data_IF_109126860648
#
_entry.id   IF_109126860648
#
_cell.length_a   1.000
_cell.length_b   1.000
_cell.length_c   1.000
_cell.angle_alpha   90.00
_cell.angle_beta   90.00
_cell.angle_gamma   90.00
#
_symmetry.space_group_name_H-M   'P 1'
#
loop_
_entity.id
_entity.type
_entity.pdbx_description
1 polymer ?
#
# COMPACT_ATOMS: atom_id res chain seq x y z
N UNK A 1 -10.65 -16.23 38.87
CA UNK A 1 -10.42 -16.79 37.07
C UNK A 1 -9.43 -15.70 36.75
N UNK A 2 -8.45 -16.05 36.14
CA UNK A 2 -7.67 -14.79 35.29
C UNK A 2 -8.10 -15.13 34.23
N UNK A 3 -8.11 -13.54 33.61
CA UNK A 3 -8.85 -13.37 32.21
C UNK A 3 -9.19 -14.45 31.47
N UNK A 4 -9.71 -14.21 30.33
CA UNK A 4 -9.56 -15.15 29.10
C UNK A 4 -8.68 -14.69 28.58
N UNK A 5 -7.78 -15.46 27.68
CA UNK A 5 -6.89 -15.07 26.36
C UNK A 5 -7.04 -14.19 25.58
N UNK A 6 -6.33 -13.22 25.60
CA UNK A 6 -6.94 -12.42 24.02
C UNK A 6 -7.34 -13.28 23.11
N UNK A 7 -8.42 -12.93 22.68
CA UNK A 7 -8.41 -13.77 21.25
C UNK A 7 -7.52 -13.48 20.45
N UNK A 8 -7.27 -14.73 19.83
CA UNK A 8 -6.38 -14.57 18.42
C UNK A 8 -6.34 -13.47 17.74
N UNK A 9 -5.76 -12.51 16.92
CA UNK A 9 -6.15 -11.52 15.54
C UNK A 9 -6.51 -12.58 15.07
N UNK A 10 -7.45 -11.65 14.48
CA UNK A 10 -8.24 -12.06 13.00
C UNK A 10 -7.52 -12.23 11.93
N UNK A 11 -7.21 -13.98 11.48
CA UNK A 11 -5.93 -13.62 10.10
C UNK A 11 -6.84 -13.69 9.15
N UNK A 12 -6.65 -12.79 8.05
CA UNK A 12 -7.86 -12.49 6.68
C UNK A 12 -7.64 -13.72 5.85
N UNK A 13 -8.54 -13.80 4.95
CA UNK A 13 -8.99 -14.75 4.67
C UNK A 13 -8.30 -14.83 2.93
N UNK A 14 -8.12 -15.81 2.44
CA UNK A 14 -6.91 -16.50 1.31
C UNK A 14 -7.75 -15.22 0.48
N UNK A 15 -8.23 -14.75 0.53
CA UNK A 15 -9.15 -13.79 -1.14
C UNK A 15 -8.85 -12.33 -0.51
N UNK A 16 -8.63 -11.90 0.71
CA UNK A 16 -8.22 -10.60 0.87
C UNK A 16 -6.53 -10.46 1.06
N UNK A 17 -5.84 -11.53 1.84
CA UNK A 17 -4.85 -11.97 1.19
C UNK A 17 -4.07 -11.44 -0.34
N UNK A 18 -4.92 -12.06 -1.16
CA UNK A 18 -4.45 -11.80 -2.40
C UNK A 18 -4.94 -10.30 -2.81
N UNK A 19 -5.72 -9.66 -2.25
CA UNK A 19 -6.64 -8.58 -2.91
C UNK A 19 -5.39 -7.39 -1.65
N UNK A 20 -4.60 -7.68 -0.84
CA UNK A 20 -4.05 -7.02 0.04
C UNK A 20 -2.66 -7.19 -0.43
N UNK A 21 -1.93 -8.28 -0.69
CA UNK A 21 -0.62 -8.51 -1.37
C UNK A 21 0.24 -7.15 -2.44
N UNK A 22 -0.84 -7.04 -4.05
CA UNK A 22 -0.21 -5.83 -4.25
C UNK A 22 -0.34 -4.48 -4.34
N UNK A 23 -1.41 -4.00 -2.89
CA UNK A 23 -1.88 -2.91 -2.64
C UNK A 23 -0.16 -2.42 -1.29
N UNK A 24 0.51 -3.62 -0.63
CA UNK A 24 1.10 -3.68 0.04
C UNK A 24 2.12 -3.00 -0.79
N UNK A 25 2.87 -4.40 -1.22
CA UNK A 25 3.89 -4.07 -2.43
C UNK A 25 3.84 -2.22 -3.26
N UNK A 26 2.86 -2.06 -3.51
CA UNK A 26 2.65 -0.71 -4.54
C UNK A 26 2.71 0.66 -3.49
N UNK A 27 2.15 0.61 -2.09
CA UNK A 27 2.24 1.36 -0.84
C UNK A 27 3.14 1.70 -0.28
N UNK A 28 4.37 0.06 -0.35
CA UNK A 28 5.66 0.22 0.60
C UNK A 28 6.69 1.17 -0.78
N UNK A 29 6.49 1.59 -1.61
CA UNK A 29 7.37 1.87 -2.53
C UNK A 29 7.60 3.48 -2.48
N UNK A 30 6.36 4.37 -1.70
CA UNK A 30 6.47 5.62 -1.31
C UNK A 30 7.02 5.66 0.00
N UNK A 31 8.02 4.48 0.61
CA UNK A 31 8.70 4.23 1.68
C UNK A 31 10.49 4.21 1.05
N UNK A 32 10.69 3.66 0.05
CA UNK A 32 11.98 3.77 -0.63
C UNK A 32 12.74 5.24 -0.81
N UNK A 33 14.01 4.92 -0.58
CA UNK A 33 14.65 6.00 -1.29
C UNK A 33 14.97 6.02 -2.39
N UNK A 34 14.09 5.80 -3.21
CA UNK A 34 14.24 6.16 -4.77
C UNK A 34 12.95 7.54 -5.05
N UNK A 35 13.35 7.94 -6.16
CA UNK A 35 12.41 9.20 -6.26
C UNK A 35 11.20 8.53 -7.13
N UNK A 36 9.93 8.74 -6.68
CA UNK A 36 8.96 8.21 -7.75
C UNK A 36 8.84 9.34 -8.88
N UNK A 37 8.69 8.81 -9.72
CA UNK A 37 8.42 9.87 -11.08
C UNK A 37 6.72 10.16 -10.90
N UNK A 38 6.27 10.45 -11.79
CA UNK A 38 4.82 10.59 -12.18
C UNK A 38 3.72 9.54 -12.53
N UNK A 39 4.66 8.74 -13.56
CA UNK A 39 4.28 7.74 -14.22
C UNK A 39 4.22 6.50 -12.50
N UNK A 40 5.05 6.27 -11.61
CA UNK A 40 4.92 5.62 -11.10
C UNK A 40 3.91 5.86 -10.04
N UNK A 41 4.09 6.92 -9.30
CA UNK A 41 2.25 7.37 -8.70
C UNK A 41 1.29 7.33 -9.39
N UNK A 42 0.81 7.01 -10.63
CA UNK A 42 -0.31 6.72 -11.56
C UNK A 42 -0.02 5.22 -11.32
N UNK A 43 0.66 4.35 -11.63
CA UNK A 43 1.05 2.82 -11.45
C UNK A 43 0.19 2.39 -10.10
N UNK A 44 1.23 3.06 -8.67
CA UNK A 44 0.40 2.69 -7.02
C UNK A 44 -0.82 3.18 -7.41
N UNK A 45 -1.07 3.99 -7.97
CA UNK A 45 -3.07 5.00 -7.85
C UNK A 45 -3.50 3.82 -8.42
N UNK A 46 -3.48 3.03 -9.86
CA UNK A 46 -4.32 2.24 -10.62
C UNK A 46 -4.07 0.84 -9.59
N UNK A 47 -2.82 0.11 -9.18
CA UNK A 47 -3.16 -0.98 -8.34
C UNK A 47 -4.16 -1.05 -7.19
N UNK A 48 -4.18 0.29 -6.23
CA UNK A 48 -4.99 0.26 -5.50
C UNK A 48 -6.20 0.62 -5.64
N UNK A 49 -6.43 1.46 -6.65
CA UNK A 49 -8.15 1.47 -7.12
C UNK A 49 -8.68 -0.16 -8.03
N UNK A 50 -7.86 -0.68 -8.51
CA UNK A 50 -8.21 -2.13 -8.85
C UNK A 50 -8.62 -3.15 -7.47
N UNK A 51 -7.84 -2.68 -6.34
CA UNK A 51 -8.00 -3.91 -5.04
C UNK A 51 -9.69 -3.66 -4.54
N UNK A 52 -9.70 -2.19 -4.89
CA UNK A 52 -11.21 -1.95 -4.86
C UNK A 52 -11.28 -1.54 -3.53
N UNK A 53 -10.64 -0.80 -2.41
CA UNK A 53 -11.10 -0.52 -1.18
C UNK A 53 -10.70 1.35 -1.23
N UNK A 54 -11.97 1.35 -0.50
CA UNK A 54 -12.11 3.17 -0.16
C UNK A 54 -11.02 3.65 -0.12
N UNK A 55 -10.60 4.97 0.17
CA UNK A 55 -9.86 5.99 0.87
C UNK A 55 -9.39 5.53 2.18
N UNK A 56 -10.39 5.49 3.03
CA UNK A 56 -10.45 5.28 4.30
C UNK A 56 -9.57 3.60 4.46
N UNK A 57 -9.88 3.30 4.20
CA UNK A 57 -9.04 1.81 4.32
C UNK A 57 -7.66 1.79 3.48
N UNK A 58 -7.31 2.20 2.49
CA UNK A 58 -6.21 2.47 1.82
C UNK A 58 -5.23 3.28 2.57
N UNK A 59 -5.90 4.14 3.43
CA UNK A 59 -5.47 4.98 4.45
C UNK A 59 -4.69 4.38 6.21
N UNK A 60 -5.63 3.32 6.22
CA UNK A 60 -5.75 2.44 7.35
C UNK A 60 -4.71 1.40 6.81
N UNK A 61 -4.47 0.91 5.65
CA UNK A 61 -3.96 -0.09 5.07
C UNK A 61 -2.75 0.68 4.63
N UNK A 62 -2.09 1.79 4.41
CA UNK A 62 -0.82 2.29 4.42
C UNK A 62 0.05 2.69 5.85
N UNK A 63 -0.92 3.47 6.79
CA UNK A 63 -0.34 3.62 8.13
C UNK A 63 -0.45 2.29 9.00
N UNK A 64 -1.36 1.31 8.97
CA UNK A 64 -1.49 0.35 9.84
C UNK A 64 -0.75 -0.90 9.65
N UNK A 65 -0.36 -0.77 8.07
CA UNK A 65 -0.10 -2.39 8.28
C UNK A 65 1.53 -2.40 7.11
N UNK A 66 1.47 -1.22 6.53
CA UNK A 66 2.84 -1.14 5.49
C UNK A 66 3.71 -0.30 6.72
N UNK A 67 3.70 0.98 6.48
CA UNK A 67 4.20 1.68 7.82
C UNK A 67 4.92 0.92 8.89
N UNK A 68 4.53 0.57 9.53
CA UNK A 68 5.52 -0.13 10.39
C UNK A 68 6.26 -1.29 10.05
N UNK A 69 6.63 -1.33 9.04
CA UNK A 69 6.77 -2.52 8.32
C UNK A 69 8.24 -1.73 7.94
N UNK A 70 8.30 -0.64 6.99
CA UNK A 70 9.16 0.05 5.91
C UNK A 70 9.45 1.11 6.10
N UNK A 71 8.72 1.82 7.50
CA UNK A 71 8.95 2.98 7.63
C UNK A 71 10.19 3.65 8.67
N UNK A 72 10.97 2.38 9.02
CA UNK A 72 12.04 2.51 9.47
C UNK A 72 13.68 3.01 8.01
N UNK A 73 12.91 2.18 7.00
CA UNK A 73 13.88 2.28 5.88
C UNK A 73 14.15 4.03 5.41
N UNK A 74 13.56 4.64 6.00
CA UNK A 74 13.87 6.09 5.71
C UNK A 74 15.06 6.87 7.15
N UNK A 75 15.63 6.14 7.44
CA UNK A 75 16.78 5.89 8.53
C UNK A 75 17.56 5.09 8.33
N UNK A 76 17.22 4.19 7.64
CA UNK A 76 18.46 2.90 7.02
C UNK A 76 19.50 3.71 6.29
N UNK A 77 20.88 3.10 6.44
CA UNK A 77 22.12 3.70 5.23
C UNK A 77 21.34 2.80 3.67
N UNK A 78 22.03 3.75 3.12
CA UNK A 78 21.56 3.51 1.58
C UNK A 78 22.30 2.53 0.83
N UNK A 79 21.32 1.57 0.23
CA UNK A 79 22.07 0.48 -0.39
C UNK A 79 21.30 -1.25 0.68
N UNK A 80 20.82 -1.03 1.67
CA UNK A 80 20.54 -2.24 2.21
C UNK A 80 19.51 -2.71 1.36
N UNK A 81 18.11 -1.88 0.82
CA UNK A 81 16.99 -2.27 -0.23
C UNK A 81 17.07 -2.47 -1.66
N UNK A 82 18.96 -2.96 -1.73
CA UNK A 82 18.42 -3.60 -3.05
C UNK A 82 18.59 -4.56 -3.63
N UNK A 83 17.23 -5.13 -4.02
CA UNK A 83 16.72 -6.55 -4.14
C UNK A 83 14.97 -6.37 -2.62
N UNK A 84 14.56 -5.77 -2.71
CA UNK A 84 13.23 -5.42 -1.98
C UNK A 84 12.61 -6.62 -1.94
N UNK A 85 11.94 -7.57 -1.10
CA UNK A 85 11.49 -8.95 -0.87
C UNK A 85 10.28 -8.61 -0.41
N UNK A 86 9.14 -8.94 -1.22
CA UNK A 86 7.60 -8.54 -1.58
C UNK A 86 7.25 -9.59 -0.56
N UNK A 87 7.88 -11.38 -0.18
CA UNK A 87 7.24 -11.64 0.31
C UNK A 87 7.42 -11.45 1.83
N UNK A 88 8.74 -11.25 2.28
CA UNK A 88 9.13 -10.83 3.51
C UNK A 88 8.27 -9.56 3.93
N UNK A 89 8.14 -8.85 2.84
CA UNK A 89 6.96 -7.40 3.30
C UNK A 89 5.75 -7.93 3.59
N UNK A 90 5.18 -8.84 2.29
CA UNK A 90 4.03 -9.22 2.72
C UNK A 90 3.70 -10.24 3.95
N UNK A 91 4.58 -10.94 4.38
CA UNK A 91 4.64 -11.57 5.65
C UNK A 91 4.37 -10.44 6.69
N UNK A 92 4.91 -9.41 7.21
CA UNK A 92 5.02 -8.61 7.74
C UNK A 92 3.70 -8.05 8.11
N UNK A 93 3.35 -7.37 6.85
CA UNK A 93 2.06 -5.78 6.43
C UNK A 93 0.88 -7.33 6.90
N UNK A 94 1.02 -8.95 6.45
CA UNK A 94 -0.29 -9.74 6.93
C UNK A 94 -0.71 -9.84 8.98
N UNK A 95 0.98 -9.64 9.14
CA UNK A 95 1.01 -9.67 10.78
C UNK A 95 0.26 -8.26 11.35
N UNK A 96 0.92 -7.08 10.74
CA UNK A 96 0.36 -6.26 11.21
C UNK A 96 -1.33 -5.76 10.91
N UNK A 97 -1.67 -6.15 10.02
CA UNK A 97 -3.27 -6.43 9.49
C UNK A 97 -3.82 -7.22 10.68
N UNK A 98 -3.28 -8.24 11.22
CA UNK A 98 -3.80 -9.01 12.45
C UNK A 98 -4.34 -8.16 13.52
N UNK A 99 -3.19 -7.09 13.60
CA UNK A 99 -3.09 -6.57 15.15
C UNK A 99 -3.25 -5.08 14.48
N UNK A 100 -4.15 -4.75 13.69
CA UNK A 100 -4.61 -3.31 13.50
C UNK A 100 -5.82 -2.63 14.45
N UNK A 101 -6.30 -3.19 14.99
CA UNK A 101 -7.31 -2.92 15.83
C UNK A 101 -6.91 -2.91 17.15
N UNK A 102 -5.53 -3.03 17.41
CA UNK A 102 -4.81 -2.51 18.70
C UNK A 102 -4.48 -1.44 18.70
N UNK A 103 -4.49 -0.50 19.62
CA UNK A 103 -3.74 0.98 19.54
C UNK A 103 -2.07 0.60 19.76
N UNK A 104 -1.45 1.00 18.95
CA UNK A 104 -0.11 1.31 19.12
C UNK A 104 0.52 2.28 19.09
N UNK A 105 1.36 2.80 19.86
CA UNK A 105 1.85 3.88 20.56
C UNK A 105 2.79 4.01 19.05
N UNK A 106 3.87 3.06 19.08
CA UNK A 106 5.28 2.90 18.12
C UNK A 106 4.46 3.25 16.49
N UNK A 107 2.74 3.12 16.19
CA UNK A 107 2.30 3.33 15.17
C UNK A 107 1.77 4.41 14.97
N UNK A 108 1.17 5.18 16.29
CA UNK A 108 0.84 6.84 16.09
C UNK A 108 2.45 7.57 15.84
N UNK A 109 3.59 6.85 17.07
CA UNK A 109 4.81 7.89 16.52
C UNK A 109 5.31 7.59 14.86
N UNK A 110 5.09 6.18 14.73
CA UNK A 110 5.43 5.67 12.94
C UNK A 110 4.77 6.74 11.90
N UNK A 111 3.26 7.23 12.29
CA UNK A 111 2.52 8.43 11.22
C UNK A 111 3.37 9.29 11.38
N UNK A 112 3.66 10.01 12.76
CA UNK A 112 3.58 11.61 13.28
C UNK A 112 4.91 11.54 12.78
N UNK A 113 6.22 11.19 13.05
CA UNK A 113 7.63 11.46 12.14
C UNK A 113 8.02 11.06 10.87
N UNK A 114 7.60 9.87 10.81
CA UNK A 114 7.37 9.38 8.92
C UNK A 114 6.18 10.20 7.90
N UNK A 115 5.28 10.65 8.90
CA UNK A 115 4.32 11.21 8.16
C UNK A 115 4.81 12.48 7.29
N UNK A 116 5.59 13.58 7.48
CA UNK A 116 6.22 14.45 6.99
C UNK A 116 6.80 14.36 5.59
N UNK A 117 7.78 13.01 6.08
CA UNK A 117 8.50 12.44 4.95
C UNK A 117 7.74 12.07 3.43
N UNK A 118 6.71 11.04 4.00
CA UNK A 118 6.20 10.54 2.79
C UNK A 118 5.22 12.07 2.32
N UNK A 119 4.71 13.24 3.28
CA UNK A 119 3.54 13.86 3.04
C UNK A 119 3.29 13.76 1.41
N UNK A 120 4.01 14.68 0.74
CA UNK A 120 4.40 14.54 -0.52
C UNK A 120 3.72 13.50 -1.58
N UNK A 121 4.77 12.69 -1.86
CA UNK A 121 3.89 11.23 -2.33
C UNK A 121 2.51 10.86 -2.20
N UNK A 122 2.06 10.76 -1.21
CA UNK A 122 1.10 10.51 -0.40
C UNK A 122 -0.48 11.38 -0.70
N UNK A 123 0.18 12.78 -1.10
CA UNK A 123 -0.72 13.90 -1.29
C UNK A 123 -1.34 13.56 -2.60
N UNK A 124 0.21 13.33 -3.37
CA UNK A 124 -0.04 13.21 -5.10
C UNK A 124 -0.99 11.49 -5.39
N UNK A 125 -0.55 11.07 -4.44
CA UNK A 125 -1.36 9.56 -4.61
C UNK A 125 -2.57 9.43 -4.70
N UNK A 126 -2.97 10.19 -3.50
CA UNK A 126 -4.67 10.57 -2.99
C UNK A 126 -5.18 11.53 -4.10
N UNK A 127 -4.44 12.42 -4.91
CA UNK A 127 -5.16 13.12 -5.98
C UNK A 127 -5.21 12.23 -7.10
N UNK A 128 -4.82 11.33 -7.05
CA UNK A 128 -4.36 10.40 -8.41
C UNK A 128 -5.81 9.06 -8.52
N UNK A 129 -6.25 8.92 -7.02
CA UNK A 129 -6.82 7.80 -6.97
C UNK A 129 -8.44 7.70 -7.51
N UNK A 130 -8.91 9.16 -7.37
CA UNK A 130 -10.20 9.46 -8.18
C UNK A 130 -10.18 9.29 -9.85
N UNK A 131 -9.45 9.66 -10.19
CA UNK A 131 -9.08 9.22 -11.68
C UNK A 131 -8.78 8.02 -11.80
N UNK A 132 -7.85 7.32 -10.80
CA UNK A 132 -7.97 5.81 -11.23
C UNK A 132 -8.64 4.87 -11.09
N UNK A 133 -9.68 5.02 -10.19
CA UNK A 133 -10.89 4.51 -9.85
C UNK A 133 -11.88 4.97 -11.22
N UNK A 134 -11.86 6.12 -11.88
CA UNK A 134 -13.08 6.02 -12.86
C UNK A 134 -12.58 5.67 -14.04
N UNK A 135 -11.38 5.33 -14.30
CA UNK A 135 -10.98 4.70 -15.48
C UNK A 135 -10.85 3.29 -15.02
N UNK A 136 -10.77 3.30 -13.79
CA UNK A 136 -11.55 1.13 -13.59
C UNK A 136 -12.83 1.37 -14.15
N UNK A 137 -13.56 2.17 -14.12
CA UNK A 137 -15.28 1.96 -13.55
C UNK A 137 -15.58 2.25 -14.88
N UNK A 138 -14.67 3.22 -16.37
CA UNK A 138 -14.65 3.05 -17.55
C UNK A 138 -14.59 1.83 -18.37
N UNK A 139 -13.74 0.89 -17.87
CA UNK A 139 -13.10 -0.07 -18.31
C UNK A 139 -11.91 -0.08 -19.38
N UNK A 140 -11.42 1.53 -19.32
CA UNK A 140 -10.59 1.88 -20.51
C UNK A 140 -9.31 0.75 -20.55
N UNK A 141 -9.01 -0.10 -21.59
CA UNK A 141 -7.90 -0.44 -21.72
C UNK A 141 -6.79 0.30 -21.44
N UNK A 142 -5.97 0.18 -21.26
CA UNK A 142 -4.63 0.72 -20.46
C UNK A 142 -3.89 0.84 -22.13
N UNK A 143 -3.59 2.29 -22.04
CA UNK A 143 -2.96 2.91 -23.33
C UNK A 143 -1.41 1.99 -24.17
N UNK A 144 -2.37 1.68 -24.97
CA UNK A 144 -1.34 0.52 -25.62
C UNK A 144 -2.01 -0.45 -26.30
N UNK A 145 -3.28 -0.81 -26.66
CA UNK A 145 -4.13 -0.84 -27.33
C UNK A 145 -4.59 -0.09 -28.46
N UNK A 146 -3.98 0.12 -29.47
CA UNK A 146 -4.69 0.76 -30.87
C UNK A 146 -5.55 -0.47 -31.15
N UNK A 147 -6.68 -0.02 -31.98
CA UNK A 147 -7.55 -0.60 -32.38
C UNK A 147 -6.46 -0.87 -33.91
N UNK A 148 -6.72 -2.53 -34.57
CA UNK A 148 -5.87 -2.75 -35.41
C UNK A 148 -7.03 -1.88 -36.40
N UNK A 149 -6.83 -1.32 -37.55
CA UNK A 149 -7.04 -0.83 -37.97
C UNK A 149 -8.14 -2.18 -39.40
N UNK A 150 -9.05 -2.05 -39.92
CA UNK A 150 -10.01 -2.49 -40.51
C UNK A 150 -8.87 -2.58 -41.92
N UNK A 151 -8.33 -3.48 -42.78
CA UNK A 151 -7.84 -3.25 -43.64
C UNK A 151 -8.70 -5.02 -44.28
N UNK A 152 -9.54 -4.60 -45.16
CA UNK A 152 -10.21 -5.72 -46.28
C UNK A 152 -9.72 -6.55 -46.68
#
# INVERSE_FOLDING_TARGET
MPPAPPRPPAELSGAELRRRRPLWVALSELWLDQELSPADLRRVARVAAACGYDDAEVEAIFWGEVAPVVAGNLLAPVGVWSGFDEDWLCERAARSAAYRSRPSLTRWLTRLWAGRLVEREWKHLLALLPVARAERQAGHPAPGGWPEESSE
#
